data_IF_580380787417
#
_entry.id   IF_580380787417
#
_cell.length_a   1.000
_cell.length_b   1.000
_cell.length_c   1.000
_cell.angle_alpha   90.00
_cell.angle_beta   90.00
_cell.angle_gamma   90.00
#
_symmetry.space_group_name_H-M   'P 1'
#
loop_
_entity.id
_entity.type
_entity.pdbx_description
1 polymer ?
#
# COMPACT_ATOMS: atom_id res chain seq x y z
N UNK A 1 -8.75 -48.03 55.98
CA UNK A 1 -9.64 -47.04 54.96
C UNK A 1 -8.72 -45.64 54.53
N UNK A 2 -8.11 -45.88 53.37
CA UNK A 2 -7.59 -44.54 53.19
C UNK A 2 -8.05 -43.89 52.00
N UNK A 3 -8.17 -41.95 52.56
CA UNK A 3 -8.76 -41.45 51.88
C UNK A 3 -8.22 -40.84 51.30
N UNK A 4 -8.06 -40.64 50.14
CA UNK A 4 -7.23 -39.81 48.59
C UNK A 4 -7.72 -38.61 48.69
N UNK A 5 -6.54 -37.74 49.18
CA UNK A 5 -7.34 -36.50 48.92
C UNK A 5 -6.85 -35.74 47.31
N UNK A 6 -7.84 -35.94 46.70
CA UNK A 6 -7.94 -35.22 45.36
C UNK A 6 -6.97 -33.84 45.49
N UNK A 7 -6.05 -33.40 44.89
CA UNK A 7 -5.62 -31.75 44.51
C UNK A 7 -5.90 -31.29 43.58
N UNK A 8 -7.26 -30.78 43.66
CA UNK A 8 -7.34 -29.53 42.26
C UNK A 8 -6.49 -28.88 42.13
N UNK A 9 -5.48 -29.15 41.11
CA UNK A 9 -4.43 -27.95 40.98
C UNK A 9 -5.32 -26.89 39.75
N UNK A 10 -5.87 -25.85 40.39
CA UNK A 10 -6.50 -24.65 39.46
C UNK A 10 -5.41 -23.89 39.33
N UNK A 11 -4.83 -24.09 38.35
CA UNK A 11 -4.27 -22.93 37.22
C UNK A 11 -4.61 -21.88 36.63
N UNK A 12 -4.51 -20.83 37.29
CA UNK A 12 -4.89 -19.71 37.37
C UNK A 12 -4.11 -19.22 36.13
N UNK A 13 -5.09 -18.95 35.03
CA UNK A 13 -4.40 -18.19 33.61
C UNK A 13 -4.53 -17.36 34.33
N UNK A 14 -2.97 -16.47 34.24
CA UNK A 14 -3.48 -15.15 34.91
C UNK A 14 -3.94 -14.10 33.46
N UNK A 15 -4.80 -13.74 33.21
CA UNK A 15 -5.73 -12.74 32.47
C UNK A 15 -4.26 -11.33 31.95
N UNK A 16 -3.36 -11.61 32.30
CA UNK A 16 -1.79 -10.59 32.03
C UNK A 16 -1.57 -10.54 30.60
N UNK A 17 -1.88 -12.20 30.01
CA UNK A 17 -0.91 -12.54 29.02
C UNK A 17 -1.91 -12.10 27.31
N UNK A 18 -3.43 -11.82 27.71
CA UNK A 18 -4.17 -10.90 26.70
C UNK A 18 -4.11 -9.20 26.28
N UNK A 19 -2.81 -9.08 26.60
CA UNK A 19 -2.44 -7.63 26.23
C UNK A 19 -1.92 -8.13 24.61
N UNK A 20 -3.30 -7.76 23.93
CA UNK A 20 -3.94 -8.03 22.50
C UNK A 20 -3.03 -7.77 21.80
N UNK A 21 -3.10 -8.65 20.65
CA UNK A 21 -2.07 -8.33 18.79
C UNK A 21 -2.97 -7.36 18.54
N UNK A 22 -2.32 -6.11 18.21
CA UNK A 22 -3.28 -5.53 18.41
C UNK A 22 -3.30 -5.07 17.17
N UNK A 23 -4.86 -5.87 16.31
CA UNK A 23 -5.28 -5.87 15.48
C UNK A 23 -5.25 -4.35 14.11
N UNK A 24 -4.64 -4.86 12.82
CA UNK A 24 -4.30 -4.33 12.30
C UNK A 24 -5.26 -3.49 11.71
N UNK A 25 -5.51 -1.95 12.43
CA UNK A 25 -6.71 -1.41 11.51
C UNK A 25 -6.36 -0.67 10.36
N UNK A 26 -6.31 -0.98 9.41
CA UNK A 26 -6.55 -0.57 8.12
C UNK A 26 -7.11 0.83 7.69
N UNK A 27 -7.94 1.26 8.61
CA UNK A 27 -8.50 2.57 8.53
C UNK A 27 -7.85 3.75 8.61
N UNK A 28 -7.11 3.34 10.34
CA UNK A 28 -6.04 4.25 10.50
C UNK A 28 -4.61 4.17 9.73
N UNK A 29 -4.53 3.20 9.20
CA UNK A 29 -3.18 3.10 8.19
C UNK A 29 -3.47 3.58 7.08
N UNK A 30 -4.87 3.33 5.98
CA UNK A 30 -5.27 4.14 5.37
C UNK A 30 -5.08 5.69 5.12
N UNK A 31 -5.74 5.90 6.17
CA UNK A 31 -5.98 7.72 6.28
C UNK A 31 -4.27 8.09 6.47
N UNK A 32 -3.47 7.74 7.10
CA UNK A 32 -2.07 7.81 7.67
C UNK A 32 -1.44 8.16 6.16
N UNK A 33 -1.46 6.73 5.73
CA UNK A 33 -0.44 6.42 4.52
C UNK A 33 -1.11 7.72 3.12
N UNK A 34 -2.58 8.02 3.05
CA UNK A 34 -2.86 9.43 2.31
C UNK A 34 -2.62 10.76 2.33
N UNK A 35 -2.03 10.83 4.20
CA UNK A 35 -1.27 12.05 4.61
C UNK A 35 -0.07 12.33 3.98
N UNK A 36 0.49 10.98 3.85
CA UNK A 36 1.74 10.93 3.65
C UNK A 36 1.66 11.12 2.02
N UNK A 37 0.90 10.52 1.62
CA UNK A 37 1.31 10.99 0.33
C UNK A 37 1.34 12.14 -0.26
N UNK A 38 0.12 12.69 0.39
CA UNK A 38 0.03 14.03 0.01
C UNK A 38 1.06 14.71 0.84
N UNK A 39 1.90 14.62 1.75
CA UNK A 39 2.85 15.16 1.88
C UNK A 39 3.85 15.37 1.09
N UNK A 40 4.39 14.12 0.49
CA UNK A 40 5.31 13.94 -0.73
C UNK A 40 4.77 14.69 -2.18
N UNK A 41 3.63 14.58 -2.15
CA UNK A 41 3.03 15.57 -3.20
C UNK A 41 3.51 16.84 -3.65
N UNK A 42 2.86 17.36 -2.25
CA UNK A 42 4.08 18.64 -1.74
C UNK A 42 4.86 19.14 -2.65
N UNK A 43 5.84 17.87 -1.95
CA UNK A 43 6.93 18.47 -2.62
C UNK A 43 7.51 18.23 -3.70
N UNK A 44 6.54 17.71 -4.77
CA UNK A 44 6.79 18.05 -6.13
C UNK A 44 5.52 18.94 -6.77
N UNK A 45 5.45 19.82 -6.11
CA UNK A 45 3.95 20.66 -6.48
C UNK A 45 2.80 20.06 -7.15
N UNK A 46 2.41 18.74 -6.81
CA UNK A 46 1.41 18.55 -7.05
C UNK A 46 0.21 18.00 -5.88
N UNK A 47 -0.83 18.45 -6.56
CA UNK A 47 -2.33 18.71 -5.83
C UNK A 47 -2.57 17.55 -4.45
N UNK A 48 -2.91 17.58 -3.74
CA UNK A 48 -3.32 16.52 -2.50
C UNK A 48 -4.58 15.20 -3.56
N UNK A 49 -3.81 14.05 -3.11
CA UNK A 49 -5.43 13.16 -3.38
C UNK A 49 -6.58 13.03 -2.48
N UNK A 50 -7.72 13.05 -2.83
CA UNK A 50 -8.84 12.66 -2.37
C UNK A 50 -9.38 11.33 -2.09
N UNK A 51 -9.60 10.04 -0.94
CA UNK A 51 -10.48 9.29 -1.06
C UNK A 51 -11.42 9.26 -1.61
N UNK A 52 -11.37 8.14 -2.47
CA UNK A 52 -12.71 8.03 -3.44
C UNK A 52 -13.21 5.98 -3.13
N UNK A 53 -14.48 6.03 -2.59
CA UNK A 53 -14.71 4.48 -2.68
C UNK A 53 -14.87 3.22 -3.53
N UNK A 54 -15.47 4.15 -4.63
CA UNK A 54 -15.06 3.20 -5.73
C UNK A 54 -13.90 2.61 -6.41
N UNK A 55 -13.25 3.16 -6.26
CA UNK A 55 -11.93 2.83 -6.75
C UNK A 55 -11.42 2.47 -5.64
N UNK A 56 -11.44 2.08 -4.29
CA UNK A 56 -11.15 1.34 -3.26
C UNK A 56 -11.98 0.19 -3.40
N UNK A 57 -13.08 0.21 -3.81
CA UNK A 57 -13.77 -1.27 -3.92
C UNK A 57 -12.93 -2.33 -4.88
N UNK A 58 -12.84 -1.56 -6.30
CA UNK A 58 -11.48 -2.23 -7.32
C UNK A 58 -10.52 -2.29 -7.08
N UNK A 59 -9.70 -1.72 -5.76
CA UNK A 59 -8.62 -2.09 -5.45
C UNK A 59 -8.63 -2.84 -4.39
N UNK A 60 -9.95 -3.44 -3.66
CA UNK A 60 -10.15 -5.11 -3.17
C UNK A 60 -10.23 -6.15 -4.16
N UNK A 61 -10.92 -5.72 -5.36
CA UNK A 61 -11.18 -6.74 -6.03
C UNK A 61 -9.61 -7.09 -7.00
N UNK A 62 -8.80 -6.28 -6.98
CA UNK A 62 -7.36 -6.53 -7.19
C UNK A 62 -6.53 -7.55 -6.48
N UNK A 63 -6.89 -7.45 -4.75
CA UNK A 63 -6.45 -7.47 -3.81
C UNK A 63 -6.59 -9.05 -3.72
N UNK A 64 -7.97 -9.21 -3.74
CA UNK A 64 -9.02 -10.93 -3.58
C UNK A 64 -8.25 -11.81 -4.65
N UNK A 65 -8.09 -11.32 -6.16
CA UNK A 65 -6.92 -12.01 -6.74
C UNK A 65 -5.28 -11.80 -6.53
N UNK A 66 -4.62 -11.15 -6.09
CA UNK A 66 -3.84 -11.62 -5.56
C UNK A 66 -3.55 -12.65 -4.40
N UNK A 67 -4.20 -12.25 -3.61
CA UNK A 67 -4.13 -13.54 -2.32
C UNK A 67 -4.26 -14.35 -3.35
N UNK A 68 -5.11 -14.59 -3.85
CA UNK A 68 -5.59 -15.98 -4.12
C UNK A 68 -4.81 -16.67 -5.27
N UNK A 69 -3.80 -15.99 -5.43
CA UNK A 69 -2.77 -16.20 -6.39
C UNK A 69 -1.25 -16.45 -5.78
N UNK A 70 -1.50 -15.78 -4.97
CA UNK A 70 0.16 -15.89 -4.07
C UNK A 70 1.09 -14.89 -4.52
N UNK A 71 0.55 -14.00 -5.42
CA UNK A 71 1.48 -13.02 -6.39
C UNK A 71 0.76 -11.29 -6.42
N UNK A 72 1.76 -10.28 -6.15
CA UNK A 72 1.26 -9.08 -7.27
C UNK A 72 1.29 -9.01 -8.46
N UNK A 73 -0.10 -9.07 -8.94
CA UNK A 73 -0.86 -8.58 -10.35
C UNK A 73 -1.81 -7.38 -9.98
N UNK A 74 -0.98 -6.46 -11.06
CA UNK A 74 -1.90 -5.64 -12.06
C UNK A 74 -2.95 -5.74 -12.55
N UNK A 75 -4.44 -5.31 -12.17
CA UNK A 75 -5.72 -5.97 -12.90
C UNK A 75 -6.03 -4.92 -13.88
N UNK A 76 -5.49 -4.17 -14.40
CA UNK A 76 -6.08 -3.24 -15.60
C UNK A 76 -7.75 -2.65 -15.57
N UNK A 77 -8.11 -2.43 -14.55
CA UNK A 77 -9.11 -1.60 -13.97
C UNK A 77 -9.61 -0.23 -14.84
N UNK A 78 -10.26 -0.16 -14.80
CA UNK A 78 -10.82 1.39 -15.62
C UNK A 78 -12.16 1.82 -14.29
N UNK A 79 -12.06 3.09 -14.27
CA UNK A 79 -13.40 3.61 -13.99
C UNK A 79 -13.78 4.69 -14.93
N UNK A 80 -15.43 5.02 -14.85
CA UNK A 80 -15.89 5.80 -15.85
C UNK A 80 -15.09 6.16 -17.31
N UNK A 81 -14.72 4.96 -17.50
CA UNK A 81 -14.27 4.13 -18.89
C UNK A 81 -12.71 5.17 -19.44
N UNK A 82 -11.71 5.60 -17.69
CA UNK A 82 -10.57 5.93 -17.98
C UNK A 82 -9.72 4.75 -17.43
N UNK A 83 -8.78 4.75 -17.59
CA UNK A 83 -7.41 3.87 -16.85
C UNK A 83 -7.40 4.45 -15.46
N UNK A 84 -7.25 3.48 -15.05
CA UNK A 84 -6.49 3.69 -13.16
C UNK A 84 -5.27 2.89 -13.27
N UNK A 85 -4.22 4.22 -12.60
CA UNK A 85 -2.91 3.90 -12.09
C UNK A 85 -3.06 3.08 -10.85
N UNK A 86 -1.81 2.10 -10.81
CA UNK A 86 -2.07 1.64 -9.23
C UNK A 86 -0.49 0.90 -9.11
N UNK A 87 -0.91 1.12 -7.66
CA UNK A 87 0.26 0.96 -6.77
C UNK A 87 -0.13 -0.92 -6.26
N UNK A 88 0.95 -1.77 -5.86
CA UNK A 88 0.97 -2.92 -5.23
C UNK A 88 2.22 -3.02 -4.11
N UNK A 89 2.26 -3.74 -3.09
CA UNK A 89 2.17 -4.28 -1.87
C UNK A 89 2.73 -5.00 -1.41
N UNK A 90 3.49 -5.93 -1.06
CA UNK A 90 3.71 -6.80 0.16
C UNK A 90 4.46 -6.93 1.14
N UNK A 91 3.82 -7.03 2.37
CA UNK A 91 5.13 -7.75 3.02
C UNK A 91 4.54 -8.64 4.19
N UNK A 92 5.91 -9.32 4.78
CA UNK A 92 5.39 -10.46 5.78
C UNK A 92 4.95 -10.19 7.08
N UNK A 93 5.06 -8.82 7.47
CA UNK A 93 4.64 -8.50 8.44
C UNK A 93 3.67 -7.23 8.89
N UNK A 94 2.94 -6.95 9.48
CA UNK A 94 2.03 -5.99 9.61
C UNK A 94 2.74 -4.56 8.53
N UNK A 95 1.83 -4.13 7.46
CA UNK A 95 2.57 -2.85 7.11
C UNK A 95 2.49 -1.51 7.83
N UNK A 96 3.57 -1.13 7.57
CA UNK A 96 3.52 0.69 8.26
C UNK A 96 3.35 1.25 7.10
N UNK A 97 2.78 3.07 7.06
CA UNK A 97 2.66 3.72 5.84
C UNK A 97 4.10 4.07 5.35
N UNK A 98 4.74 4.39 6.54
CA UNK A 98 6.42 4.54 6.12
C UNK A 98 7.06 3.47 5.51
N UNK A 99 6.92 2.50 5.84
CA UNK A 99 7.22 0.99 4.84
C UNK A 99 6.45 1.03 3.30
N UNK A 100 5.48 1.08 3.12
CA UNK A 100 4.92 1.36 2.28
C UNK A 100 5.66 1.93 1.24
N UNK A 101 5.94 3.96 1.32
CA UNK A 101 6.24 4.43 0.75
C UNK A 101 7.75 4.50 0.52
N UNK A 102 8.63 4.38 1.41
CA UNK A 102 9.88 3.94 1.50
C UNK A 102 9.96 2.58 0.20
N UNK A 103 9.19 2.01 -0.20
CA UNK A 103 9.42 0.94 -1.19
C UNK A 103 8.82 1.86 -2.54
N UNK A 104 7.74 2.71 -2.69
CA UNK A 104 7.34 3.12 -4.04
C UNK A 104 7.40 4.74 -4.15
N UNK A 105 8.05 4.95 -3.31
CA UNK A 105 8.61 6.20 -3.32
C UNK A 105 10.30 6.27 -3.14
N UNK A 106 10.65 5.88 -2.17
CA UNK A 106 12.78 6.86 -1.32
C UNK A 106 13.24 5.60 -2.62
N UNK A 107 12.75 4.41 -2.58
CA UNK A 107 13.57 3.44 -3.27
C UNK A 107 13.39 3.96 -5.10
N UNK A 108 12.76 4.45 -5.34
CA UNK A 108 12.53 4.37 -6.46
C UNK A 108 12.71 6.05 -7.19
N UNK A 109 12.57 7.17 -6.18
CA UNK A 109 12.92 8.51 -7.04
C UNK A 109 14.76 8.92 -7.04
N UNK A 110 15.07 8.11 -6.44
CA UNK A 110 16.43 7.72 -6.86
C UNK A 110 17.25 7.57 -8.45
N UNK A 111 16.13 7.05 -8.86
CA UNK A 111 16.54 6.12 -10.30
C UNK A 111 15.64 6.95 -11.50
N UNK A 112 15.00 8.30 -11.06
CA UNK A 112 14.33 8.99 -12.07
C UNK A 112 15.50 10.15 -11.83
N UNK A 113 15.17 10.19 -14.12
CA UNK A 113 15.78 11.70 -14.34
C UNK A 113 14.78 12.48 -14.75
N UNK A 114 14.57 13.80 -14.25
CA UNK A 114 13.55 14.46 -13.70
C UNK A 114 13.55 15.29 -15.29
N UNK A 115 15.05 15.63 -16.09
CA UNK A 115 14.99 15.88 -17.75
C UNK A 115 14.30 15.51 -18.90
N UNK A 116 14.38 13.99 -18.24
CA UNK A 116 13.76 13.14 -19.54
C UNK A 116 12.81 12.43 -19.23
N UNK A 117 12.36 12.62 -17.65
CA UNK A 117 10.67 11.49 -17.48
C UNK A 117 11.32 10.22 -17.85
N UNK A 118 12.05 9.54 -17.72
CA UNK A 118 13.10 7.98 -17.40
C UNK A 118 13.68 7.56 -16.60
N UNK A 119 13.74 6.59 -16.73
CA UNK A 119 15.18 5.84 -15.65
C UNK A 119 16.27 5.98 -16.05
N UNK A 120 17.50 6.44 -15.57
CA UNK A 120 18.45 7.22 -15.36
C UNK A 120 19.58 6.14 -15.19
N UNK A 121 19.20 4.99 -14.57
CA UNK A 121 20.00 3.68 -14.14
C UNK A 121 19.31 2.15 -14.79
N UNK A 122 17.69 2.33 -15.63
CA UNK A 122 17.32 1.00 -15.47
C UNK A 122 16.79 0.39 -14.48
N UNK A 123 16.75 1.19 -13.02
CA UNK A 123 15.90 0.61 -12.13
C UNK A 123 14.54 0.89 -12.09
N UNK A 124 13.37 0.55 -11.52
CA UNK A 124 12.25 0.94 -11.46
C UNK A 124 11.71 2.28 -10.91
N UNK A 125 11.14 2.99 -11.75
CA UNK A 125 10.69 4.10 -11.35
C UNK A 125 8.52 4.41 -11.03
N UNK A 126 8.13 3.18 -12.07
CA UNK A 126 6.85 3.50 -11.84
C UNK A 126 5.45 4.00 -10.52
N UNK A 127 6.37 3.35 -9.58
CA UNK A 127 5.58 3.45 -7.87
C UNK A 127 5.66 4.98 -7.69
N UNK A 128 6.96 5.32 -7.46
CA UNK A 128 7.70 7.11 -7.48
C UNK A 128 6.72 8.14 -8.61
N UNK A 129 6.68 7.82 -9.40
CA UNK A 129 5.69 8.63 -10.76
C UNK A 129 4.52 8.48 -10.50
N UNK A 130 3.84 7.41 -9.69
CA UNK A 130 2.22 7.20 -9.20
C UNK A 130 2.23 8.22 -8.19
N UNK A 131 2.70 7.92 -7.46
CA UNK A 131 2.69 8.43 -5.96
C UNK A 131 2.52 10.12 -6.43
N UNK A 132 3.49 10.73 -7.17
CA UNK A 132 3.46 12.04 -7.24
C UNK A 132 2.52 12.76 -8.78
N UNK A 133 2.55 11.88 -9.02
CA UNK A 133 1.47 12.08 -10.41
C UNK A 133 0.82 13.09 -10.47
N UNK A 134 0.82 14.47 -10.87
CA UNK A 134 0.00 15.58 -11.00
C UNK A 134 -1.21 15.75 -11.18
N UNK A 135 -1.55 15.19 -12.27
CA UNK A 135 -3.01 14.92 -12.80
C UNK A 135 -4.04 13.99 -11.87
N UNK A 136 -3.48 13.03 -11.16
CA UNK A 136 -4.14 11.82 -10.36
C UNK A 136 -4.53 13.11 -9.20
N UNK A 137 -5.69 12.96 -9.20
CA UNK A 137 -6.61 13.62 -7.80
C UNK A 137 -7.02 12.52 -6.60
N UNK A 138 -7.62 11.60 -6.94
CA UNK A 138 -8.17 10.72 -6.43
C UNK A 138 -7.22 9.36 -5.87
N UNK A 139 -7.40 9.25 -4.81
CA UNK A 139 -6.76 7.40 -4.29
C UNK A 139 -7.87 6.53 -3.54
N UNK A 140 -7.83 5.18 -3.84
CA UNK A 140 -8.47 4.08 -3.13
C UNK A 140 -7.88 2.98 -3.17
N UNK A 141 -7.56 2.51 -1.71
CA UNK A 141 -6.63 1.33 -1.25
C UNK A 141 -7.02 0.39 -1.02
N UNK A 142 -7.01 -0.79 -0.74
CA UNK A 142 -7.18 -1.81 -0.31
C UNK A 142 -6.37 -2.68 0.53
N UNK A 143 -6.50 -3.64 1.41
CA UNK A 143 -5.88 -5.06 1.77
C UNK A 143 -6.24 -6.63 1.81
N UNK A 144 -5.53 -7.21 1.68
CA UNK A 144 -5.84 -8.49 2.22
C UNK A 144 -4.56 -9.51 3.10
N UNK A 145 -4.93 -10.31 3.46
CA UNK A 145 -4.33 -11.50 4.23
C UNK A 145 -4.10 -12.54 3.36
N UNK A 146 -2.53 -12.98 3.04
CA UNK A 146 -2.87 -14.24 2.12
C UNK A 146 -1.11 -14.53 2.52
N UNK A 147 -0.53 -15.88 1.45
CA UNK A 147 0.46 -16.82 1.19
C UNK A 147 1.17 -15.96 0.48
N UNK A 148 2.35 -15.34 0.65
CA UNK A 148 3.32 -14.69 -0.52
C UNK A 148 5.21 -15.69 -0.07
N UNK A 149 5.07 -16.25 -1.55
CA UNK A 149 6.34 -16.76 -1.59
C UNK A 149 6.88 -18.22 -0.48
N UNK A 150 5.47 -18.79 0.07
CA UNK A 150 5.55 -19.41 1.00
C UNK A 150 5.93 -18.96 3.09
N UNK A 151 5.27 -17.52 2.94
CA UNK A 151 5.33 -16.77 3.88
C UNK A 151 3.78 -16.51 4.43
N UNK A 152 3.05 -17.22 5.08
CA UNK A 152 1.69 -17.36 5.64
C UNK A 152 1.17 -15.79 6.08
N UNK A 153 0.21 -15.16 6.41
CA UNK A 153 -0.19 -14.05 6.84
C UNK A 153 0.32 -12.40 5.88
N UNK A 154 1.13 -12.95 5.02
CA UNK A 154 1.70 -11.76 4.46
C UNK A 154 0.47 -10.49 3.92
N UNK A 155 0.74 -9.11 4.02
CA UNK A 155 0.03 -8.65 4.16
C UNK A 155 0.32 -7.89 2.35
N UNK A 156 -1.29 -7.90 1.69
CA UNK A 156 -1.01 -7.37 0.20
C UNK A 156 -1.59 -5.78 0.67
N UNK A 157 -1.42 -4.88 -0.38
CA UNK A 157 -1.74 -3.84 -0.56
C UNK A 157 -2.32 -3.50 -1.88
N UNK A 158 -3.00 -2.83 -2.31
CA UNK A 158 -3.31 -2.11 -3.62
C UNK A 158 -3.56 -0.64 -3.32
N UNK A 159 -3.33 0.11 -4.04
CA UNK A 159 -3.67 1.74 -4.08
C UNK A 159 -3.76 1.89 -5.66
N UNK A 160 -5.33 2.63 -5.94
CA UNK A 160 -5.57 3.15 -7.50
C UNK A 160 -5.47 4.19 -6.97
N UNK A 161 -5.22 4.62 -8.36
CA UNK A 161 -5.36 6.68 -8.14
C UNK A 161 -6.21 6.74 -9.47
N UNK A 162 -6.76 7.86 -9.42
CA UNK A 162 -7.50 8.60 -10.52
C UNK A 162 -7.66 9.59 -11.20
N UNK A 163 -7.66 10.65 -12.09
CA UNK A 163 -7.20 9.75 -13.00
C UNK A 163 -5.60 8.26 -13.22
N UNK A 164 -5.78 7.49 -14.01
CA UNK A 164 -4.33 7.32 -13.85
C UNK A 164 -3.14 7.73 -14.19
N UNK A 165 -1.74 7.46 -13.29
CA UNK A 165 -0.73 7.90 -13.91
C UNK A 165 0.00 7.16 -15.02
N UNK A 166 1.50 7.24 -14.87
CA UNK A 166 2.24 6.69 -16.16
C UNK A 166 1.96 6.81 -17.64
N UNK A 167 1.23 8.25 -18.24
CA UNK A 167 1.02 8.01 -19.55
C UNK A 167 2.80 8.19 -20.08
N UNK A 168 2.47 7.69 -21.14
CA UNK A 168 3.78 7.92 -21.63
C UNK A 168 4.16 8.94 -22.68
N UNK A 169 5.00 9.95 -22.64
CA UNK A 169 5.25 10.85 -23.22
C UNK A 169 4.76 12.17 -21.89
N UNK A 170 3.91 11.62 -21.10
CA UNK A 170 3.16 13.17 -19.95
C UNK A 170 3.98 13.02 -18.34
N UNK A 171 5.38 12.14 -18.19
CA UNK A 171 5.88 12.27 -17.57
C UNK A 171 6.78 13.36 -16.95
N UNK A 172 7.13 14.27 -17.99
CA UNK A 172 8.06 15.34 -17.21
C UNK A 172 7.06 16.83 -16.98
N UNK A 173 5.93 16.40 -17.42
CA UNK A 173 4.64 17.44 -16.96
C UNK A 173 4.04 17.13 -15.53
N UNK A 174 4.06 15.69 -15.23
CA UNK A 174 3.48 14.95 -14.13
C UNK A 174 4.08 15.06 -12.59
N UNK A 175 5.88 14.97 -13.25
CA UNK A 175 6.85 14.63 -12.24
C UNK A 175 7.80 15.46 -12.03
N UNK A 176 7.22 16.53 -11.42
CA UNK A 176 8.29 17.94 -11.16
C UNK A 176 9.31 17.41 -10.17
N UNK A 177 10.45 18.03 -10.27
CA UNK A 177 11.71 17.53 -9.23
C UNK A 177 11.36 18.41 -7.51
N UNK A 178 11.67 17.95 -6.77
CA UNK A 178 11.18 18.26 -5.48
C UNK A 178 11.83 19.78 -5.22
N UNK A 179 10.83 20.66 -4.44
CA UNK A 179 11.47 21.96 -4.12
C UNK A 179 11.97 21.30 -2.69
N UNK A 180 13.06 22.13 -2.40
CA UNK A 180 14.10 21.99 -1.42
C UNK A 180 13.22 22.70 -0.25
#
# INVERSE_FOLDING_TARGET
MNKFLLIVLLAFVSSENLRGLATFDFNTFYTSLVTKHNTLRAKHNSPALTKLADIAKLAQTTINGCVKQGKLVHSGNSYKNQWLGQNLYVSGGVPTPDGVLRSWYTNEEKNYDYSTGTSKNGGTIGHFTQVVWKSSKQIGCAYGTGTWSGYKNSYFICCNYFPGGNMRGEYTKNVAKPSS
#
